data_IF_713134146314
#
_entry.id   IF_713134146314
#
_cell.length_a   1.000
_cell.length_b   1.000
_cell.length_c   1.000
_cell.angle_alpha   90.00
_cell.angle_beta   90.00
_cell.angle_gamma   90.00
#
_symmetry.space_group_name_H-M   'P 1'
#
loop_
_entity.id
_entity.type
_entity.pdbx_description
1 polymer ?
#
# COMPACT_ATOMS: atom_id res chain seq x y z
N UNK A 1 -10.97 -21.68 -20.31
CA UNK A 1 -9.68 -21.80 -19.71
C UNK A 1 -9.58 -19.76 -19.45
N UNK A 2 -9.52 -19.88 -17.80
CA UNK A 2 -9.63 -18.32 -17.38
C UNK A 2 -7.97 -17.47 -17.53
N UNK A 3 -7.37 -16.69 -18.24
CA UNK A 3 -6.00 -15.93 -17.65
C UNK A 3 -6.58 -15.27 -16.67
N UNK A 4 -5.58 -15.62 -15.64
CA UNK A 4 -5.96 -14.91 -14.60
C UNK A 4 -5.35 -13.65 -14.95
N UNK A 5 -6.29 -12.66 -14.58
CA UNK A 5 -5.86 -11.05 -14.84
C UNK A 5 -4.04 -11.00 -14.08
N UNK A 6 -3.51 -9.93 -14.34
CA UNK A 6 -2.51 -9.73 -13.26
C UNK A 6 -3.21 -8.70 -12.12
N UNK A 7 -2.61 -8.73 -11.03
CA UNK A 7 -2.70 -8.08 -10.17
C UNK A 7 -1.51 -6.80 -9.60
N UNK A 8 -1.32 -6.09 -10.39
CA UNK A 8 -0.79 -4.75 -10.41
C UNK A 8 -0.88 -4.06 -9.17
N UNK A 9 0.25 -4.39 -8.10
CA UNK A 9 0.35 -3.60 -7.14
C UNK A 9 1.65 -2.85 -6.43
N UNK A 10 1.60 -2.51 -5.01
CA UNK A 10 2.84 -2.61 -4.48
C UNK A 10 3.05 -2.63 -3.28
N UNK A 11 4.06 -3.48 -2.91
CA UNK A 11 4.89 -3.55 -1.04
C UNK A 11 4.76 -2.15 -0.10
N UNK A 12 4.17 -2.24 1.03
CA UNK A 12 4.46 -1.00 1.49
C UNK A 12 5.07 -1.60 2.72
N UNK A 13 5.80 -1.40 3.17
CA UNK A 13 6.21 -1.66 4.63
C UNK A 13 6.54 -0.02 5.79
N UNK A 14 6.31 -0.62 6.84
CA UNK A 14 6.12 0.76 7.91
C UNK A 14 7.26 0.06 8.74
N UNK A 15 7.83 1.11 9.57
CA UNK A 15 9.09 0.63 10.66
C UNK A 15 8.54 1.25 11.54
N UNK A 16 7.67 0.92 12.57
CA UNK A 16 7.34 1.55 13.70
C UNK A 16 6.96 0.50 14.72
N UNK A 17 7.22 0.28 16.30
CA UNK A 17 6.74 0.03 17.37
C UNK A 17 6.09 0.28 17.65
N UNK A 18 5.08 1.35 17.58
CA UNK A 18 3.76 2.19 17.98
C UNK A 18 2.93 1.12 17.55
N UNK A 19 1.94 0.46 17.50
CA UNK A 19 0.87 -0.40 17.16
C UNK A 19 -0.09 0.82 17.09
N UNK A 20 -0.58 1.61 17.80
CA UNK A 20 -1.46 2.75 17.72
C UNK A 20 -0.98 3.66 16.59
N UNK A 21 0.12 4.12 16.78
CA UNK A 21 0.37 5.32 15.47
C UNK A 21 0.05 4.27 14.40
N UNK A 22 1.04 2.83 14.02
CA UNK A 22 0.45 2.25 12.68
C UNK A 22 -1.08 2.53 12.59
N UNK A 23 -1.72 2.38 13.59
CA UNK A 23 -3.15 2.18 12.98
C UNK A 23 -3.71 3.27 12.79
N UNK A 24 -3.29 4.50 13.41
CA UNK A 24 -3.47 5.87 12.62
C UNK A 24 -3.15 6.49 11.42
N UNK A 25 -2.08 5.78 11.09
CA UNK A 25 -1.37 6.33 9.76
C UNK A 25 -1.81 5.47 8.75
N UNK A 26 -2.57 4.06 9.20
CA UNK A 26 -3.46 3.18 7.95
C UNK A 26 -4.55 3.74 7.93
N UNK A 27 -4.90 4.40 8.39
CA UNK A 27 -6.47 4.50 8.90
C UNK A 27 -6.51 5.83 7.93
N UNK A 28 -5.27 6.62 8.19
CA UNK A 28 -5.45 8.02 7.78
C UNK A 28 -4.75 7.84 5.85
N UNK A 29 -4.04 6.81 5.54
CA UNK A 29 -3.92 6.51 4.06
C UNK A 29 -4.61 6.45 3.65
N UNK A 30 -5.86 5.30 4.01
CA UNK A 30 -6.86 5.21 3.67
C UNK A 30 -7.81 6.23 3.36
N UNK A 31 -7.83 7.08 4.12
CA UNK A 31 -9.10 8.12 4.01
C UNK A 31 -8.52 9.17 3.01
N UNK A 32 -6.76 9.12 3.31
CA UNK A 32 -6.39 10.68 2.33
C UNK A 32 -5.90 9.92 1.23
N UNK A 33 -5.62 9.29 0.75
CA UNK A 33 -5.00 8.40 -0.69
C UNK A 33 -5.74 7.32 -1.00
N UNK A 34 -6.03 6.30 -0.45
CA UNK A 34 -6.47 5.17 -0.97
C UNK A 34 -7.72 5.38 -1.57
N UNK A 35 -8.98 6.05 -0.81
CA UNK A 35 -10.04 6.02 -0.68
C UNK A 35 -10.29 6.67 -1.97
N UNK A 36 -9.88 8.18 -2.41
CA UNK A 36 -10.01 8.72 -3.37
C UNK A 36 -9.45 8.11 -4.73
N UNK A 37 -8.46 7.32 -4.55
CA UNK A 37 -7.96 6.84 -6.13
C UNK A 37 -8.83 5.41 -6.17
N UNK A 38 -9.59 4.37 -5.05
CA UNK A 38 -10.42 3.19 -5.40
C UNK A 38 -9.49 2.36 -5.43
N UNK A 39 -8.11 2.42 -4.32
CA UNK A 39 -6.92 1.37 -4.12
C UNK A 39 -7.61 0.85 -2.52
N UNK A 40 -7.33 -0.32 -2.50
CA UNK A 40 -7.19 -1.45 -1.40
C UNK A 40 -6.22 -1.66 -0.86
N UNK A 41 -5.94 -1.74 0.77
CA UNK A 41 -4.83 -2.18 1.39
C UNK A 41 -5.10 -3.41 2.32
N UNK A 42 -4.24 -4.39 1.98
CA UNK A 42 -4.31 -5.71 2.33
C UNK A 42 -2.92 -5.91 3.32
N UNK A 43 -3.34 -6.93 4.20
CA UNK A 43 -2.36 -7.18 5.15
C UNK A 43 -0.81 -8.00 4.18
N UNK A 44 0.20 -7.98 4.14
CA UNK A 44 1.30 -9.07 3.35
C UNK A 44 1.54 -10.09 4.60
N UNK A 45 2.49 -10.75 4.47
CA UNK A 45 3.02 -11.76 4.68
C UNK A 45 3.80 -11.94 6.10
N UNK A 46 4.08 -10.50 6.20
CA UNK A 46 5.15 -10.06 7.59
C UNK A 46 4.43 -8.91 8.43
N UNK A 47 4.69 -8.83 9.93
CA UNK A 47 3.87 -7.93 10.88
C UNK A 47 4.84 -6.39 9.74
N UNK A 48 3.65 -5.63 9.78
CA UNK A 48 4.26 -3.78 9.55
C UNK A 48 4.09 -3.79 7.82
N UNK A 49 3.86 -4.94 6.93
CA UNK A 49 3.85 -5.55 5.51
C UNK A 49 2.67 -4.84 5.31
N UNK A 50 2.10 -4.38 4.16
CA UNK A 50 0.84 -4.34 3.57
C UNK A 50 1.03 -4.30 2.22
N UNK A 51 0.00 -4.76 1.13
CA UNK A 51 -0.26 -4.62 -0.07
C UNK A 51 -0.91 -3.84 -0.74
N UNK A 52 -0.57 -2.50 -1.65
CA UNK A 52 -1.35 -1.95 -1.85
C UNK A 52 -1.87 -2.31 -3.49
N UNK A 53 -3.32 -2.26 -3.97
CA UNK A 53 -3.55 -2.81 -5.11
C UNK A 53 -4.85 -1.82 -5.19
N UNK A 54 -5.58 -1.90 -6.70
CA UNK A 54 -6.59 -1.46 -7.16
C UNK A 54 -7.59 -2.03 -7.20
N UNK A 55 -9.01 -1.75 -6.78
CA UNK A 55 -10.06 -1.98 -6.25
C UNK A 55 -10.90 -2.54 -7.58
N UNK A 56 -10.61 -3.46 -8.36
CA UNK A 56 -11.26 -3.73 -9.75
C UNK A 56 -10.48 -3.30 -10.75
N UNK A 57 -9.43 -2.86 -10.38
CA UNK A 57 -8.58 -2.94 -11.77
C UNK A 57 -6.86 -2.63 -10.84
N UNK A 58 -6.57 -2.20 -11.87
CA UNK A 58 -4.45 -1.92 -12.35
C UNK A 58 -3.85 -1.23 -11.23
N UNK A 59 -3.60 -1.00 -10.27
CA UNK A 59 -2.54 0.23 -9.80
C UNK A 59 -1.79 0.67 -10.35
N UNK A 60 -1.41 1.40 -10.33
CA UNK A 60 -0.31 2.07 -11.55
C UNK A 60 0.51 3.01 -10.66
N UNK A 61 1.79 3.52 -11.42
CA UNK A 61 3.02 4.33 -11.02
C UNK A 61 2.03 5.43 -10.05
N UNK A 62 1.53 6.44 -10.81
CA UNK A 62 0.48 7.30 -10.14
C UNK A 62 -0.13 7.23 -9.14
N UNK A 63 -0.27 6.11 -8.92
CA UNK A 63 -0.87 5.52 -7.49
C UNK A 63 -0.01 5.09 -6.56
N UNK A 64 0.81 4.93 -6.78
CA UNK A 64 2.21 4.40 -5.74
C UNK A 64 3.12 5.83 -5.61
N UNK A 65 3.39 6.76 -6.82
CA UNK A 65 3.54 7.32 -6.05
C UNK A 65 2.85 8.43 -5.80
N UNK A 66 1.83 8.88 -5.27
CA UNK A 66 0.58 9.55 -4.43
C UNK A 66 1.04 9.16 -2.99
N UNK A 67 1.04 7.67 -3.14
CA UNK A 67 1.35 6.99 -1.09
C UNK A 67 2.55 7.62 -1.14
N UNK A 68 3.76 7.50 -2.38
CA UNK A 68 5.02 7.86 -1.31
C UNK A 68 4.80 9.86 -1.07
N UNK A 69 3.89 10.46 -1.67
CA UNK A 69 3.90 11.67 -1.55
C UNK A 69 3.23 12.16 0.03
N UNK A 70 2.21 11.00 -0.05
CA UNK A 70 1.51 11.41 1.19
C UNK A 70 2.60 11.16 2.60
N UNK A 71 3.29 9.69 2.44
CA UNK A 71 3.80 9.61 3.57
C UNK A 71 4.97 10.04 3.65
N UNK A 72 5.88 11.05 2.66
CA UNK A 72 6.56 12.02 2.84
C UNK A 72 6.35 13.28 3.92
N UNK A 73 5.01 13.36 4.06
CA UNK A 73 4.41 14.23 4.58
C UNK A 73 3.97 14.09 5.99
N UNK A 74 4.06 12.70 6.32
CA UNK A 74 3.81 11.98 7.54
C UNK A 74 4.68 12.10 8.78
N UNK A 75 4.37 11.94 9.85
CA UNK A 75 5.45 11.98 10.60
C UNK A 75 6.05 10.87 11.07
N UNK A 76 6.34 9.88 10.25
CA UNK A 76 6.40 8.42 10.45
C UNK A 76 7.90 8.33 11.38
N UNK A 77 7.58 7.08 12.05
CA UNK A 77 9.07 7.59 13.56
C UNK A 77 9.85 6.77 13.05
N UNK A 78 9.79 5.46 11.85
CA UNK A 78 11.19 5.07 12.01
C UNK A 78 11.04 4.76 10.14
N UNK A 79 10.61 5.00 9.64
CA UNK A 79 10.26 5.53 8.20
C UNK A 79 9.37 4.41 7.32
N UNK A 80 10.11 4.14 5.95
CA UNK A 80 9.00 3.50 5.68
C UNK A 80 9.77 2.95 4.30
N UNK A 81 8.92 1.78 3.46
CA UNK A 81 9.63 1.48 2.03
C UNK A 81 8.55 1.19 1.05
N UNK A 82 8.86 1.24 0.08
CA UNK A 82 7.41 1.49 -1.17
C UNK A 82 8.05 0.49 -1.96
N UNK A 83 7.78 -0.47 -2.21
CA UNK A 83 8.56 -1.44 -3.56
C UNK A 83 7.82 -0.96 -4.80
N UNK A 84 8.38 -1.52 -6.02
CA UNK A 84 7.80 -1.34 -7.29
C UNK A 84 6.81 -1.91 -7.53
N UNK A 85 6.12 -0.86 -8.58
CA UNK A 85 4.91 -1.77 -9.30
C UNK A 85 4.84 -2.86 -9.72
N UNK A 86 4.19 -4.06 -9.18
CA UNK A 86 4.71 -5.32 -9.71
C UNK A 86 3.05 -6.10 -9.66
N UNK A 87 3.27 -7.63 -9.98
CA UNK A 87 1.90 -8.42 -10.02
C UNK A 87 1.98 -8.94 -8.25
N UNK A 88 1.36 -8.66 -7.82
CA UNK A 88 1.23 -8.91 -6.45
C UNK A 88 0.19 -10.26 -6.24
N UNK A 89 -0.24 -10.13 -7.04
CA UNK A 89 -1.27 -11.43 -6.82
C UNK A 89 0.02 -13.08 -7.20
N UNK A 90 0.57 -12.74 -7.98
CA UNK A 90 2.01 -13.85 -8.22
C UNK A 90 2.23 -14.42 -7.11
N UNK A 91 2.63 -13.55 -5.89
CA UNK A 91 3.44 -13.86 -4.79
C UNK A 91 2.57 -14.81 -4.14
N UNK A 92 1.53 -14.64 -4.26
CA UNK A 92 0.27 -15.96 -3.18
C UNK A 92 0.67 -17.58 -3.35
#
# INVERSE_FOLDING_TARGET
MSAACPLFGFVLQLRTDDVDALARLLSALRADVLEGRGLLLMDGEAANVYIVTGDGFQATDADREAVIAWLDTQPTPAGYTVGALDDVGRAA
#
